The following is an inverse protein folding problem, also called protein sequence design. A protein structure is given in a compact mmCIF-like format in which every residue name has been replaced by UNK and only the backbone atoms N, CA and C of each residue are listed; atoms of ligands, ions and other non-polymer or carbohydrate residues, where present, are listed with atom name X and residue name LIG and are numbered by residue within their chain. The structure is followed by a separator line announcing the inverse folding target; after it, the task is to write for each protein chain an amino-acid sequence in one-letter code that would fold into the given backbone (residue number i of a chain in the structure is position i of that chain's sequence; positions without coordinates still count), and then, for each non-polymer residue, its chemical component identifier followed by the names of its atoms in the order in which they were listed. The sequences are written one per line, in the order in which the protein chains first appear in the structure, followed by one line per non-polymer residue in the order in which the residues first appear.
data_IF_182518124482
#
_entry.id   IF_182518124482
#
_cell.length_a   1.000
_cell.length_b   1.000
_cell.length_c   1.000
_cell.angle_alpha   90.00
_cell.angle_beta   90.00
_cell.angle_gamma   90.00
#
_symmetry.space_group_name_H-M   'P 1'
#
loop_
_entity.id
_entity.type
_entity.pdbx_description
1 polymer ?
#
# COMPACT_ATOMS: atom_id res chain seq x y z
N UNK A 1 -2.99 30.25 12.21
CA UNK A 1 -1.33 30.32 11.64
C UNK A 1 -0.98 28.55 11.45
N UNK A 2 -0.67 29.23 9.84
CA UNK A 2 -0.43 27.72 9.30
C UNK A 2 0.54 27.06 10.05
N UNK A 3 1.00 25.66 10.51
CA UNK A 3 2.22 25.32 10.98
C UNK A 3 2.93 25.13 10.03
N UNK A 4 4.38 25.49 10.66
CA UNK A 4 5.03 25.50 8.99
C UNK A 4 5.87 24.16 9.82
N UNK A 5 5.82 23.25 8.68
CA UNK A 5 6.93 22.07 9.04
C UNK A 5 7.80 22.27 8.39
N UNK A 6 9.18 21.49 8.69
CA UNK A 6 10.32 21.77 8.87
C UNK A 6 10.67 20.44 7.84
N UNK A 7 11.38 21.04 6.53
CA UNK A 7 12.24 19.85 5.65
C UNK A 7 13.41 19.26 6.43
N UNK A 8 13.29 18.40 6.88
CA UNK A 8 14.76 17.99 7.47
C UNK A 8 15.75 16.72 6.96
N UNK A 9 15.43 16.16 5.94
CA UNK A 9 16.17 15.18 4.97
C UNK A 9 17.38 15.85 4.56
N UNK A 10 18.67 15.28 5.12
CA UNK A 10 19.83 15.65 3.96
C UNK A 10 19.59 15.69 2.59
N UNK A 11 21.01 16.21 1.80
CA UNK A 11 20.74 16.17 0.59
C UNK A 11 22.09 15.07 0.10
N UNK A 12 22.14 14.02 -0.47
CA UNK A 12 23.28 13.53 -1.61
C UNK A 12 22.97 13.03 -2.59
N UNK A 13 23.77 14.26 -3.32
CA UNK A 13 22.98 14.38 -5.03
C UNK A 13 23.33 12.91 -5.77
N UNK A 14 24.64 12.24 -5.31
CA UNK A 14 25.09 11.09 -5.80
C UNK A 14 23.90 9.60 -5.51
N UNK A 15 23.75 9.67 -4.36
CA UNK A 15 22.63 9.03 -4.18
C UNK A 15 20.90 8.76 -4.87
N UNK A 16 20.72 10.27 -4.69
CA UNK A 16 19.84 10.74 -4.90
C UNK A 16 19.37 10.48 -6.72
N UNK A 17 20.33 10.38 -7.34
CA UNK A 17 20.43 9.89 -9.21
C UNK A 17 20.04 8.84 -9.37
N UNK A 18 21.21 8.27 -7.82
CA UNK A 18 21.04 6.08 -8.10
C UNK A 18 19.48 5.76 -7.73
N UNK A 19 18.86 6.45 -6.45
CA UNK A 19 17.77 5.80 -6.39
C UNK A 19 16.13 6.66 -7.07
N UNK A 20 16.72 7.85 -7.85
CA UNK A 20 15.76 8.27 -8.87
C UNK A 20 15.57 7.06 -10.05
N UNK A 21 16.96 7.11 -10.87
CA UNK A 21 17.11 6.32 -11.48
C UNK A 21 16.09 4.84 -11.70
N UNK A 22 16.78 3.91 -10.37
CA UNK A 22 15.71 3.05 -10.00
C UNK A 22 14.42 3.11 -10.03
N UNK A 23 13.72 4.36 -9.57
CA UNK A 23 12.25 4.47 -9.81
C UNK A 23 12.53 4.40 -11.48
N UNK A 24 12.85 4.50 -12.02
CA UNK A 24 12.65 5.01 -13.52
C UNK A 24 12.44 6.45 -13.70
N UNK A 25 13.12 7.33 -13.35
CA UNK A 25 12.79 8.55 -13.06
C UNK A 25 11.74 9.56 -13.08
N UNK A 26 10.76 8.67 -12.18
CA UNK A 26 9.55 9.25 -11.79
C UNK A 26 9.23 10.28 -11.33
N UNK A 27 10.07 10.34 -9.97
CA UNK A 27 10.31 11.21 -9.09
C UNK A 27 11.49 11.62 -8.52
N UNK A 28 12.18 12.85 -8.15
CA UNK A 28 12.75 13.69 -7.49
C UNK A 28 12.83 12.91 -5.83
N UNK A 29 14.75 12.65 -5.93
CA UNK A 29 14.88 12.26 -4.14
C UNK A 29 16.04 12.94 -3.86
N UNK A 30 15.86 13.06 -2.46
CA UNK A 30 17.19 13.65 -1.61
C UNK A 30 18.49 12.78 -1.57
N UNK A 31 18.36 11.64 -1.37
CA UNK A 31 19.17 10.36 -1.65
C UNK A 31 19.53 9.31 -0.35
N UNK A 32 18.23 10.57 0.49
CA UNK A 32 18.23 9.57 2.32
C UNK A 32 17.82 7.79 1.89
N UNK A 33 18.89 7.00 2.05
CA UNK A 33 18.72 5.12 2.38
C UNK A 33 17.60 4.79 2.97
N UNK A 34 16.74 4.25 3.37
CA UNK A 34 15.74 3.68 4.13
C UNK A 34 16.22 3.53 5.58
N UNK A 35 17.30 3.08 5.54
CA UNK A 35 17.86 2.76 6.96
C UNK A 35 18.39 4.49 7.43
N UNK A 36 18.51 5.03 7.01
CA UNK A 36 19.34 6.66 7.47
C UNK A 36 17.84 7.47 7.58
N UNK A 37 16.74 6.99 6.57
CA UNK A 37 15.16 8.01 6.72
C UNK A 37 14.71 7.05 7.88
N UNK A 38 14.37 6.47 8.33
CA UNK A 38 13.84 5.65 9.41
C UNK A 38 14.34 6.00 10.78
N UNK A 39 15.77 6.40 10.52
CA UNK A 39 16.47 7.33 11.73
C UNK A 39 16.16 8.24 12.03
N UNK A 40 15.88 9.39 10.84
CA UNK A 40 15.56 10.62 10.93
C UNK A 40 14.39 10.32 11.42
N UNK A 41 13.45 9.97 10.98
CA UNK A 41 11.86 10.24 11.26
C UNK A 41 11.61 9.49 12.23
N UNK A 42 12.24 8.43 12.82
CA UNK A 42 11.77 8.31 14.56
C UNK A 42 11.56 8.83 15.37
N UNK A 43 11.93 10.36 15.54
CA UNK A 43 11.53 11.30 16.78
C UNK A 43 10.14 11.76 16.21
N UNK A 44 10.00 12.10 14.71
CA UNK A 44 8.24 12.52 14.41
C UNK A 44 7.82 11.78 14.82
N UNK A 45 7.94 10.33 14.04
CA UNK A 45 6.47 8.88 14.39
C UNK A 45 6.45 9.23 15.93
N UNK A 46 7.30 9.34 16.95
CA UNK A 46 7.46 9.54 18.56
C UNK A 46 6.40 10.32 18.78
N UNK A 47 6.59 11.37 17.98
CA UNK A 47 5.97 12.37 18.54
C UNK A 47 4.53 12.61 17.94
N UNK A 48 4.21 12.55 17.07
CA UNK A 48 3.26 12.34 16.36
C UNK A 48 1.59 11.46 16.89
N UNK A 49 2.13 10.24 17.77
CA UNK A 49 1.11 9.62 18.67
C UNK A 49 0.30 10.56 19.31
N UNK A 50 0.92 11.89 19.91
CA UNK A 50 0.48 12.93 20.85
C UNK A 50 -0.79 13.85 19.75
N UNK A 51 -0.31 13.78 18.54
CA UNK A 51 -1.07 14.74 17.95
C UNK A 51 -2.13 14.65 17.33
N UNK A 52 -3.33 15.79 17.51
CA UNK A 52 -4.77 15.77 17.47
C UNK A 52 -4.52 15.24 16.05
N UNK A 53 -6.02 14.94 15.03
CA UNK A 53 -6.08 14.31 14.08
C UNK A 53 -5.72 15.66 12.82
N UNK A 54 -6.24 16.97 13.20
CA UNK A 54 -6.18 18.66 12.29
C UNK A 54 -4.89 18.29 11.93
N UNK A 55 -3.46 18.64 13.59
CA UNK A 55 -2.13 18.45 12.93
C UNK A 55 -1.68 17.66 12.92
N UNK A 56 -1.85 16.02 12.53
CA UNK A 56 -1.83 14.91 11.86
C UNK A 56 -1.79 14.89 10.58
N UNK A 57 -2.94 15.31 10.09
CA UNK A 57 -3.49 15.16 8.76
C UNK A 57 -2.96 16.55 7.95
N UNK A 58 -2.51 17.82 8.94
CA UNK A 58 -1.68 18.73 8.04
C UNK A 58 -0.47 18.06 7.53
N UNK A 59 -0.17 17.61 8.45
CA UNK A 59 1.37 16.83 8.26
C UNK A 59 1.45 15.88 7.32
N UNK A 60 0.33 15.22 7.37
CA UNK A 60 0.40 14.18 6.08
C UNK A 60 0.24 14.68 4.69
N UNK A 61 -0.15 15.41 4.61
CA UNK A 61 -0.74 16.45 3.44
C UNK A 61 0.46 17.16 2.99
N UNK A 62 1.25 17.92 4.11
CA UNK A 62 2.12 19.01 3.80
C UNK A 62 3.41 18.31 3.10
N UNK A 63 3.90 17.05 4.02
CA UNK A 63 5.16 16.40 3.63
C UNK A 63 4.43 14.92 2.03
N UNK A 64 3.14 14.69 2.05
CA UNK A 64 2.92 13.91 0.88
C UNK A 64 3.18 14.78 -0.53
N UNK A 65 3.08 16.18 -0.24
CA UNK A 65 2.86 17.15 -1.68
C UNK A 65 4.27 17.96 -1.87
N UNK A 66 5.46 17.34 -1.05
CA UNK A 66 6.67 18.01 -1.25
C UNK A 66 7.25 17.04 -2.51
N UNK A 67 7.83 17.42 -3.42
CA UNK A 67 8.29 16.81 -4.95
C UNK A 67 9.25 15.49 -4.55
N UNK A 68 9.98 15.90 -3.76
CA UNK A 68 11.48 14.45 -3.48
C UNK A 68 10.89 13.19 -2.69
N UNK A 69 10.71 11.99 -3.22
CA UNK A 69 10.12 10.70 -2.63
C UNK A 69 10.25 10.28 -1.54
N UNK A 70 11.27 10.78 -0.70
CA UNK A 70 11.92 10.37 1.09
C UNK A 70 10.52 11.09 1.39
N UNK A 71 10.16 12.51 1.36
CA UNK A 71 9.09 13.09 2.23
C UNK A 71 7.66 12.34 2.26
N UNK A 72 7.24 11.97 0.88
CA UNK A 72 6.22 11.23 0.51
C UNK A 72 6.23 9.68 1.51
N UNK A 73 6.96 8.73 1.30
CA UNK A 73 7.47 7.84 2.24
C UNK A 73 7.38 8.27 3.97
N UNK A 74 8.05 9.35 4.38
CA UNK A 74 7.22 9.84 5.74
C UNK A 74 5.97 10.04 5.36
N UNK A 75 5.42 10.59 4.78
CA UNK A 75 3.85 10.85 5.04
C UNK A 75 2.99 9.86 5.41
N UNK A 76 3.49 8.73 4.42
CA UNK A 76 3.01 7.34 4.89
C UNK A 76 3.19 6.54 5.84
N UNK A 77 4.63 6.89 6.50
CA UNK A 77 5.10 6.39 7.64
C UNK A 77 4.51 7.07 8.70
N UNK A 78 3.91 8.25 8.91
CA UNK A 78 3.01 8.86 9.65
C UNK A 78 1.41 8.47 9.69
N UNK A 79 0.76 7.99 8.71
CA UNK A 79 -0.51 7.96 8.55
C UNK A 79 0.14 5.60 9.14
N UNK A 80 0.93 5.34 8.55
CA UNK A 80 1.43 3.93 9.64
C UNK A 80 1.28 3.87 11.03
N UNK A 81 2.19 4.99 11.11
CA UNK A 81 2.60 4.93 12.77
C UNK A 81 1.08 5.22 13.62
N UNK A 82 -0.21 5.64 12.98
CA UNK A 82 -0.98 5.91 13.69
C UNK A 82 -1.96 5.33 13.45
N UNK A 83 -2.38 4.82 12.59
CA UNK A 83 -3.25 3.78 12.16
C UNK A 83 -4.54 3.31 12.92
N UNK A 84 -3.79 2.74 13.73
CA UNK A 84 -4.65 2.16 14.98
C UNK A 84 -6.02 3.00 15.64
N UNK A 85 -4.98 4.53 15.79
CA UNK A 85 -6.57 5.39 16.62
C UNK A 85 -7.22 5.95 15.25
N UNK A 86 -6.97 5.71 14.25
CA UNK A 86 -7.17 6.74 12.90
C UNK A 86 -9.02 6.13 12.87
N UNK A 87 -10.09 7.04 13.12
CA UNK A 87 -11.73 7.05 12.80
C UNK A 87 -11.63 6.76 11.61
N UNK A 88 -12.66 5.49 10.76
CA UNK A 88 -13.01 5.68 9.40
C UNK A 88 -12.90 6.59 8.32
N UNK A 89 -13.95 7.73 8.68
CA UNK A 89 -13.76 8.94 8.10
C UNK A 89 -12.00 9.56 8.10
N UNK A 90 -11.80 9.16 9.14
CA UNK A 90 -10.17 10.23 8.84
C UNK A 90 -9.15 9.29 7.93
N UNK A 91 -9.63 7.60 7.91
CA UNK A 91 -8.91 7.12 6.70
C UNK A 91 -9.31 7.45 5.65
N UNK A 92 -10.84 7.82 5.65
CA UNK A 92 -11.19 8.16 4.09
C UNK A 92 -10.87 9.08 3.64
N UNK A 93 -10.34 10.42 4.52
CA UNK A 93 -9.43 11.90 4.53
C UNK A 93 -8.15 11.63 3.66
N UNK A 94 -7.65 10.64 3.87
CA UNK A 94 -5.92 9.98 3.17
C UNK A 94 -6.58 9.42 1.71
N UNK A 95 -7.16 8.46 1.58
CA UNK A 95 -7.75 8.02 -0.06
C UNK A 95 -7.04 8.69 -0.95
N UNK A 96 -7.88 10.37 -1.33
CA UNK A 96 -7.09 10.91 -2.06
C UNK A 96 -5.46 10.68 -2.24
N UNK A 97 -5.07 10.72 -1.65
CA UNK A 97 -3.35 10.65 -1.43
C UNK A 97 -3.11 9.61 -1.85
N UNK A 98 -3.79 8.03 -1.90
CA UNK A 98 -3.43 7.00 -2.15
C UNK A 98 -3.12 7.27 -4.21
N UNK A 99 -4.17 7.71 -4.57
CA UNK A 99 -4.00 8.22 -5.82
C UNK A 99 -3.48 9.47 -6.93
N UNK A 100 -2.41 9.82 -5.78
CA UNK A 100 -1.51 10.96 -6.65
C UNK A 100 -0.45 10.17 -6.09
N UNK A 101 0.76 10.71 -7.08
CA UNK A 101 2.29 10.15 -7.25
C UNK A 101 1.93 8.92 -7.30
N UNK A 102 1.32 8.14 -8.22
CA UNK A 102 1.63 6.65 -7.58
C UNK A 102 2.43 5.82 -8.12
N UNK A 103 2.98 4.86 -7.74
CA UNK A 103 4.29 3.86 -8.27
C UNK A 103 4.02 2.59 -7.38
N UNK A 104 5.16 1.69 -7.93
CA UNK A 104 4.64 0.57 -6.82
C UNK A 104 4.99 0.87 -5.51
N UNK A 105 5.97 1.66 -4.89
CA UNK A 105 6.68 1.47 -3.73
C UNK A 105 5.76 2.62 -2.78
N UNK A 106 4.80 4.07 -3.33
CA UNK A 106 3.99 4.38 -1.78
C UNK A 106 2.57 3.49 -2.51
N UNK A 107 2.41 2.64 -3.36
CA UNK A 107 0.96 2.19 -3.03
C UNK A 107 1.24 0.96 -2.60
N UNK A 108 1.86 0.50 -2.64
CA UNK A 108 2.52 -0.53 -1.43
C UNK A 108 2.65 -0.55 -0.12
N UNK A 109 3.27 0.72 -0.08
CA UNK A 109 3.26 1.08 1.48
C UNK A 109 1.79 1.69 2.09
N UNK A 110 0.90 2.54 0.74
CA UNK A 110 -0.39 3.22 1.35
C UNK A 110 -1.43 1.85 1.48
N UNK A 111 -1.14 0.72 0.63
CA UNK A 111 -1.89 -0.74 0.91
C UNK A 111 -1.45 -1.09 2.28
N UNK A 112 -0.80 -1.23 3.02
CA UNK A 112 -0.14 -1.37 4.10
C UNK A 112 -1.12 -0.65 5.13
N UNK A 113 -1.29 0.58 5.25
CA UNK A 113 -1.94 1.61 5.93
C UNK A 113 -3.31 0.96 6.29
N UNK A 114 -3.94 0.87 5.02
CA UNK A 114 -5.26 0.40 4.87
C UNK A 114 -5.52 -0.86 5.33
N UNK A 115 -4.57 -1.98 5.26
CA UNK A 115 -4.58 -3.32 5.39
C UNK A 115 -4.74 -3.66 7.00
N UNK A 116 -3.42 -3.02 7.71
CA UNK A 116 -3.28 -2.79 8.79
C UNK A 116 -4.42 -2.38 9.74
N UNK A 117 -5.40 -1.43 9.43
CA UNK A 117 -6.34 -0.58 9.63
C UNK A 117 -7.78 -1.74 9.93
N UNK A 118 -7.54 -1.85 8.74
CA UNK A 118 -9.52 -3.06 8.63
C UNK A 118 -8.87 -4.50 9.41
N UNK A 119 -7.51 -5.12 9.47
CA UNK A 119 -7.27 -6.41 10.03
C UNK A 119 -7.27 -5.65 11.86
N UNK A 120 -7.44 -4.60 12.13
CA UNK A 120 -7.85 -3.85 13.64
C UNK A 120 -9.31 -3.75 13.40
N UNK A 121 -9.63 -3.23 12.83
CA UNK A 121 -11.13 -3.27 12.39
C UNK A 121 -12.10 -3.82 11.44
N UNK A 122 -12.69 -5.21 11.54
CA UNK A 122 -12.49 -6.27 10.23
C UNK A 122 -14.40 -6.03 9.93
N UNK A 123 -15.38 -5.40 11.02
CA UNK A 123 -16.01 -4.82 10.88
C UNK A 123 -16.65 -3.77 9.71
N UNK A 124 -15.34 -3.40 8.73
CA UNK A 124 -15.38 -2.38 8.00
C UNK A 124 -14.60 -2.73 6.85
N UNK A 125 -13.97 -3.81 6.96
CA UNK A 125 -13.43 -4.45 5.69
C UNK A 125 -14.02 -4.09 4.38
N UNK A 126 -15.40 -4.39 4.19
CA UNK A 126 -16.40 -4.50 3.22
C UNK A 126 -16.43 -3.00 2.40
N UNK A 127 -16.49 -1.90 3.31
CA UNK A 127 -16.87 -0.71 2.95
C UNK A 127 -15.30 -0.34 2.71
N UNK A 128 -13.99 -0.52 3.30
CA UNK A 128 -12.89 0.03 3.16
C UNK A 128 -12.67 -0.63 1.23
N UNK A 129 -12.73 -1.71 1.23
CA UNK A 129 -12.67 -2.84 -0.02
C UNK A 129 -13.38 -2.04 -1.08
N UNK A 130 -14.40 -1.17 -0.88
CA UNK A 130 -15.55 -0.48 -1.54
C UNK A 130 -15.09 0.67 -2.27
N UNK A 131 -13.94 1.12 -1.63
CA UNK A 131 -13.10 2.28 -1.83
C UNK A 131 -12.20 1.95 -3.00
N UNK A 132 -11.74 0.49 -3.01
CA UNK A 132 -10.56 0.49 -3.89
C UNK A 132 -11.02 -0.58 -5.25
N UNK A 133 -12.44 -1.04 -4.85
CA UNK A 133 -12.91 -1.82 -5.76
C UNK A 133 -13.51 -1.49 -6.94
N UNK A 134 -13.18 -1.61 -7.99
CA UNK A 134 -13.88 -1.14 -9.94
C UNK A 134 -13.63 0.27 -9.88
N UNK A 135 -12.34 0.33 -9.21
CA UNK A 135 -12.12 2.16 -9.49
C UNK A 135 -11.15 2.03 -11.10
N UNK A 136 -11.31 2.77 -12.07
CA UNK A 136 -10.18 3.32 -12.91
C UNK A 136 -9.40 2.80 -13.35
N UNK A 137 -8.53 3.29 -12.10
CA UNK A 137 -7.01 3.79 -12.04
C UNK A 137 -6.61 2.55 -11.28
N UNK A 138 -5.98 1.71 -12.07
CA UNK A 138 -5.51 0.74 -11.59
C UNK A 138 -4.35 0.21 -10.28
N UNK A 139 -3.90 1.23 -10.07
CA UNK A 139 -3.20 1.42 -8.53
C UNK A 139 -4.58 1.45 -7.89
N UNK A 140 -5.25 1.77 -7.54
CA UNK A 140 -6.03 1.97 -6.31
C UNK A 140 -6.67 0.19 -6.47
N UNK A 141 -7.32 -0.28 -7.42
CA UNK A 141 -7.13 -1.86 -7.65
C UNK A 141 -6.27 -2.62 -7.25
N UNK A 142 -4.87 -2.50 -7.77
CA UNK A 142 -3.82 -3.05 -6.93
C UNK A 142 -3.91 -2.84 -5.33
N UNK A 143 -4.54 -1.99 -4.96
CA UNK A 143 -4.38 -2.19 -3.17
C UNK A 143 -5.47 -2.71 -2.72
N UNK A 144 -6.97 -3.01 -3.76
CA UNK A 144 -7.87 -3.69 -3.15
C UNK A 144 -7.51 -5.06 -3.01
N UNK A 145 -6.84 -5.70 -4.08
CA UNK A 145 -6.40 -7.15 -4.30
C UNK A 145 -5.54 -7.41 -3.35
N UNK A 146 -4.61 -6.05 -2.79
CA UNK A 146 -3.42 -6.88 -2.04
C UNK A 146 -4.26 -6.32 -0.60
N UNK A 147 -5.41 -5.80 -0.51
CA UNK A 147 -6.06 -5.36 0.87
C UNK A 147 -5.87 -6.43 1.51
N UNK A 148 -6.12 -7.33 1.82
CA UNK A 148 -5.90 -8.57 2.65
C UNK A 148 -5.09 -9.52 3.00
N UNK A 149 -3.79 -8.74 2.51
CA UNK A 149 -2.50 -9.19 2.32
C UNK A 149 -1.90 -9.83 3.90
N UNK A 150 -1.69 -11.05 4.02
CA UNK A 150 -1.22 -11.01 5.57
C UNK A 150 -2.67 -11.59 6.63
N UNK A 151 -3.68 -11.45 6.11
CA UNK A 151 -4.63 -11.75 7.10
C UNK A 151 -5.29 -13.06 7.59
N UNK A 152 -4.18 -14.40 6.86
CA UNK A 152 -4.18 -15.01 6.93
C UNK A 152 -5.96 -16.16 7.51
N UNK A 153 -5.96 -16.31 8.81
CA UNK A 153 -7.00 -17.22 8.68
C UNK A 153 -8.43 -16.24 8.62
N UNK A 154 -7.85 -14.87 8.63
CA UNK A 154 -9.43 -13.71 8.61
C UNK A 154 -9.93 -13.36 7.58
N UNK A 155 -8.78 -13.84 6.38
CA UNK A 155 -9.17 -13.76 5.18
C UNK A 155 -10.74 -13.79 4.76
N UNK A 156 -10.87 -13.08 4.12
CA UNK A 156 -12.63 -13.27 3.78
C UNK A 156 -12.17 -13.67 2.28
N UNK A 157 -12.31 -14.44 1.79
CA UNK A 157 -11.98 -15.30 0.29
C UNK A 157 -12.98 -14.61 -0.64
N UNK A 158 -14.18 -14.46 0.07
CA UNK A 158 -15.18 -13.90 -1.09
C UNK A 158 -15.01 -12.55 -1.55
N UNK A 159 -14.52 -11.55 -0.49
CA UNK A 159 -13.38 -10.60 -1.21
C UNK A 159 -12.49 -10.38 -1.88
N UNK A 160 -11.71 -11.43 -1.75
CA UNK A 160 -10.62 -11.81 -2.34
C UNK A 160 -10.79 -12.44 -3.97
N UNK A 161 -11.78 -13.29 -3.94
CA UNK A 161 -11.59 -13.84 -4.88
C UNK A 161 -12.78 -12.98 -6.12
N UNK A 162 -13.42 -11.82 -5.35
CA UNK A 162 -14.48 -10.50 -6.39
C UNK A 162 -12.89 -9.54 -6.65
N UNK A 163 -12.12 -9.22 -6.02
CA UNK A 163 -10.87 -8.58 -6.25
C UNK A 163 -10.35 -8.94 -7.63
N UNK A 164 -9.65 -10.52 -7.35
CA UNK A 164 -9.04 -11.36 -8.32
C UNK A 164 -9.75 -11.42 -9.76
N UNK A 165 -11.23 -11.67 -9.78
CA UNK A 165 -12.23 -12.13 -10.66
C UNK A 165 -12.14 -10.75 -11.32
N UNK A 166 -12.63 -9.36 -11.26
CA UNK A 166 -12.65 -8.59 -11.27
C UNK A 166 -11.65 -7.72 -12.49
N UNK A 167 -10.17 -8.20 -12.36
CA UNK A 167 -8.92 -7.96 -12.79
C UNK A 167 -8.15 -9.37 -13.32
N UNK A 168 -8.89 -10.35 -13.35
CA UNK A 168 -8.45 -11.76 -13.92
C UNK A 168 -7.79 -11.79 -15.36
N UNK A 169 -8.21 -11.20 -16.14
CA UNK A 169 -7.98 -10.50 -17.71
C UNK A 169 -7.32 -8.89 -17.66
N UNK A 170 -6.83 -8.32 -16.93
CA UNK A 170 -6.13 -7.39 -17.17
C UNK A 170 -4.86 -7.38 -17.55
N UNK A 171 -4.06 -7.29 -18.42
CA UNK A 171 -2.94 -7.09 -19.24
C UNK A 171 -2.36 -6.36 -18.09
N UNK A 172 -2.24 -5.39 -17.67
CA UNK A 172 -1.50 -4.81 -16.55
C UNK A 172 -0.77 -5.64 -15.83
N UNK A 173 0.34 -5.70 -16.08
CA UNK A 173 1.87 -6.09 -15.33
C UNK A 173 1.93 -6.00 -14.51
N UNK A 174 1.17 -4.58 -13.39
CA UNK A 174 1.35 -4.50 -11.51
C UNK A 174 -0.15 -5.63 -10.91
N UNK A 175 -1.06 -5.40 -11.95
CA UNK A 175 -2.36 -6.18 -11.41
C UNK A 175 -1.94 -7.59 -11.49
N UNK A 176 -1.47 -8.13 -12.22
CA UNK A 176 -0.89 -9.56 -12.57
C UNK A 176 -0.17 -9.79 -11.73
N UNK A 177 0.94 -9.14 -11.04
CA UNK A 177 1.83 -9.56 -9.79
C UNK A 177 0.69 -9.09 -8.55
N UNK A 178 0.13 -8.32 -8.27
CA UNK A 178 -0.87 -8.35 -7.35
C UNK A 178 -2.20 -9.54 -7.38
N UNK A 179 -2.19 -9.83 -8.00
CA UNK A 179 -2.89 -11.04 -7.87
C UNK A 179 -2.21 -11.99 -7.74
N UNK A 180 -1.43 -12.27 -7.90
CA UNK A 180 -0.35 -13.23 -7.68
C UNK A 180 0.24 -13.59 -6.59
N UNK A 181 0.74 -12.25 -5.60
CA UNK A 181 1.22 -12.22 -4.77
C UNK A 181 -0.03 -12.19 -3.06
N UNK A 182 -1.18 -11.59 -3.55
CA UNK A 182 -2.10 -12.52 -2.74
C UNK A 182 -2.56 -13.81 -2.82
N UNK A 183 -2.75 -14.41 -3.76
CA UNK A 183 -2.93 -15.88 -4.22
C UNK A 183 -1.65 -16.70 -2.90
N UNK A 184 -0.26 -16.20 -3.56
CA UNK A 184 0.78 -16.57 -2.96
C UNK A 184 0.68 -16.37 -1.60
N UNK A 185 0.45 -15.28 -0.87
CA UNK A 185 0.19 -15.31 0.85
C UNK A 185 -0.56 -16.10 1.16
N UNK A 186 -2.36 -16.38 0.51
CA UNK A 186 -3.13 -16.89 1.37
C UNK A 186 -2.54 -18.49 1.02
N UNK A 187 -2.13 -18.78 -0.08
CA UNK A 187 -1.72 -20.17 -0.21
C UNK A 187 -1.23 -21.00 1.48
N UNK A 188 -0.17 -19.91 1.85
CA UNK A 188 0.84 -20.13 3.15
C UNK A 188 -0.69 -20.60 4.21
N UNK A 189 -1.88 -20.24 4.17
CA UNK A 189 -3.02 -20.68 5.14
C UNK A 189 -3.66 -21.76 4.68
N UNK A 190 -4.18 -21.51 3.58
CA UNK A 190 -5.32 -21.97 3.30
C UNK A 190 -4.74 -22.81 1.19
N UNK A 191 -4.05 -23.67 1.07
CA UNK A 191 -3.49 -24.13 -0.25
C UNK A 191 -4.19 -24.69 -0.40
N UNK A 192 -5.34 -25.34 0.12
CA UNK A 192 -6.62 -25.99 -0.51
C UNK A 192 -7.12 -25.33 -1.65
N UNK A 193 -7.75 -24.03 -1.11
CA UNK A 193 -8.29 -23.09 -1.62
C UNK A 193 -7.91 -22.54 -2.82
N UNK A 194 -6.35 -22.01 -2.59
CA UNK A 194 -6.39 -21.56 -3.94
C UNK A 194 -5.64 -22.61 -4.72
N UNK A 195 -5.53 -23.83 -4.47
CA UNK A 195 -4.84 -24.68 -5.65
C UNK A 195 -6.65 -25.07 -6.67
N UNK A 196 -7.50 -24.88 -6.14
CA UNK A 196 -9.25 -24.74 -6.51
C UNK A 196 -9.47 -23.37 -7.46
N UNK A 197 -8.87 -22.59 -6.94
CA UNK A 197 -9.06 -21.10 -7.39
C UNK A 197 -8.22 -21.09 -8.77
N UNK A 198 -6.85 -21.51 -8.80
CA UNK A 198 -5.95 -21.58 -9.46
C UNK A 198 -6.50 -22.27 -10.82
N UNK A 199 -6.93 -22.82 -10.67
CA UNK A 199 -7.78 -23.95 -11.84
C UNK A 199 -9.16 -23.66 -12.44
N UNK A 200 -9.55 -22.80 -11.53
CA UNK A 200 -10.94 -22.06 -11.90
C UNK A 200 -11.17 -21.46 -13.23
N UNK A 201 -12.61 -20.97 -13.73
CA UNK A 201 -12.13 -20.24 -15.08
C UNK A 201 -12.66 -19.35 -14.85
N UNK A 202 -12.72 -18.23 -15.49
CA UNK A 202 -11.28 -18.14 -16.75
C UNK A 202 -10.34 -18.14 -16.50
N UNK A 203 -9.47 -18.75 -17.11
CA UNK A 203 -7.51 -19.08 -16.68
C UNK A 203 -7.23 -17.59 -15.37
N UNK A 204 -5.85 -17.74 -15.13
CA UNK A 204 -5.63 -16.90 -14.24
C UNK A 204 -4.31 -15.96 -15.25
N UNK A 205 -3.57 -15.59 -15.58
CA UNK A 205 -2.46 -15.20 -16.29
C UNK A 205 -1.69 -15.79 -15.80
N UNK A 206 -0.56 -16.38 -17.10
CA UNK A 206 0.47 -17.08 -16.55
C UNK A 206 1.69 -16.89 -15.22
N UNK A 207 1.71 -15.06 -15.37
CA UNK A 207 2.53 -14.38 -14.70
C UNK A 207 1.34 -14.68 -13.14
N UNK A 208 0.45 -14.35 -13.01
CA UNK A 208 -0.30 -14.41 -11.58
C UNK A 208 -0.27 -15.28 -11.48
N UNK A 209 -1.10 -16.80 -12.07
CA UNK A 209 -0.67 -18.05 -11.78
C UNK A 209 0.53 -18.81 -11.39
N UNK A 210 2.08 -18.04 -12.17
CA UNK A 210 3.34 -18.72 -11.54
C UNK A 210 3.50 -17.93 -9.78
N UNK A 211 3.23 -17.27 -10.48
CA UNK A 211 3.44 -16.07 -8.42
C UNK A 211 2.26 -16.35 -7.28
N UNK A 212 1.33 -16.91 -7.49
CA UNK A 212 0.12 -17.36 -6.51
C UNK A 212 0.51 -19.15 -6.20
N UNK A 213 1.11 -19.74 -7.79
CA UNK A 213 1.13 -21.07 -6.94
C UNK A 213 2.87 -21.59 -6.37
N UNK A 214 3.48 -20.49 -6.39
CA UNK A 214 4.62 -20.91 -6.24
C UNK A 214 4.80 -21.65 -4.71
N UNK A 215 4.34 -21.77 -3.40
CA UNK A 215 4.08 -22.63 -2.18
C UNK A 215 2.89 -23.76 -2.41
N UNK A 216 2.43 -24.04 -3.39
CA UNK A 216 1.40 -24.86 -3.37
C UNK A 216 2.18 -26.52 -3.79
N UNK A 217 1.68 -27.42 -3.17
CA UNK A 217 2.37 -28.84 -3.40
C UNK A 217 2.30 -29.14 -5.21
N UNK A 218 3.27 -29.86 -5.16
CA UNK A 218 3.36 -30.34 -6.77
C UNK A 218 2.41 -31.36 -7.35
#
# INVERSE_FOLDING_TARGET
MTEEWPRFFPFDPENAHKMAAYMKNHFPFLGVSAPERKKLEAPWLKESKQWEWPKLCSAIQFYFHQPEREYQYFAIDLAQRNYQRLTIEQLHELLPLVGEKTWWDSIDAWRKVYSDWCYAHPANLTEVFGWFYGQEDFWLRRVGINLQLKFKEQTDTALLQKAVDADRTTPEFFIQKAIGWSLREYSKTNPEWVQAFCASQPPLSPLALREGSKYLPK
#
